data_IF_069016864787
#
_entry.id   IF_069016864787
#
_cell.length_a   1.000
_cell.length_b   1.000
_cell.length_c   1.000
_cell.angle_alpha   90.00
_cell.angle_beta   90.00
_cell.angle_gamma   90.00
#
_symmetry.space_group_name_H-M   'P 1'
#
loop_
_entity.id
_entity.type
_entity.pdbx_description
1 polymer ?
#
# COMPACT_ATOMS: atom_id res chain seq x y z
N UNK A 1 -27.62 33.73 10.46
CA UNK A 1 -27.39 32.46 9.88
C UNK A 1 -25.76 32.59 9.27
N UNK A 2 -25.02 31.79 10.35
CA UNK A 2 -23.82 31.80 10.23
C UNK A 2 -23.35 30.63 10.79
N UNK A 3 -22.81 29.74 9.74
CA UNK A 3 -22.56 28.19 9.93
C UNK A 3 -21.24 27.96 8.56
N UNK A 4 -20.21 28.89 8.95
CA UNK A 4 -18.87 27.97 8.02
C UNK A 4 -17.83 28.49 9.33
N UNK A 5 -17.68 28.16 10.27
CA UNK A 5 -16.62 27.82 11.05
C UNK A 5 -15.65 26.66 10.51
N UNK A 6 -14.95 27.14 9.06
CA UNK A 6 -13.89 26.26 8.30
C UNK A 6 -13.12 25.42 9.97
N UNK A 7 -13.31 23.71 9.39
CA UNK A 7 -12.27 23.34 10.73
C UNK A 7 -11.02 23.27 10.16
N UNK A 8 -10.02 24.61 10.69
CA UNK A 8 -8.77 24.37 10.14
C UNK A 8 -8.39 23.36 10.09
N UNK A 9 -7.52 22.39 8.55
CA UNK A 9 -6.85 21.85 8.68
C UNK A 9 -5.95 21.17 9.99
N UNK A 10 -5.67 20.37 10.43
CA UNK A 10 -4.78 20.25 12.29
C UNK A 10 -3.34 19.91 11.38
N UNK A 11 -2.98 21.29 11.76
CA UNK A 11 -1.42 21.40 11.23
C UNK A 11 -0.67 20.35 12.30
N UNK A 12 -0.31 19.36 11.61
CA UNK A 12 0.46 18.17 11.71
C UNK A 12 1.66 18.41 11.72
N UNK A 13 2.84 18.49 12.93
CA UNK A 13 3.97 19.07 12.54
C UNK A 13 4.60 18.04 11.86
N UNK A 14 5.16 18.78 11.08
CA UNK A 14 6.14 18.15 9.70
C UNK A 14 6.63 16.81 10.19
N UNK A 15 6.29 16.06 9.38
CA UNK A 15 7.60 14.87 9.40
C UNK A 15 8.64 15.37 9.51
N UNK A 16 9.34 14.54 10.26
CA UNK A 16 11.09 14.92 10.83
C UNK A 16 11.81 14.78 9.11
N UNK A 17 10.97 14.49 7.97
CA UNK A 17 11.80 14.21 6.69
C UNK A 17 11.10 15.44 5.52
N UNK A 18 11.18 16.67 6.34
CA UNK A 18 10.96 17.90 5.82
C UNK A 18 12.42 18.56 4.79
N UNK A 19 13.04 17.49 4.62
CA UNK A 19 14.25 17.79 3.83
C UNK A 19 13.90 17.55 2.08
N UNK A 20 14.42 18.52 1.16
CA UNK A 20 14.17 18.00 -0.04
C UNK A 20 14.66 16.97 -0.80
N UNK A 21 15.53 16.38 -0.29
CA UNK A 21 15.50 14.68 -1.03
C UNK A 21 14.69 14.16 -0.63
N UNK A 22 14.40 14.27 1.24
CA UNK A 22 13.32 13.31 1.57
C UNK A 22 12.21 13.38 0.78
N UNK A 23 11.48 14.21 0.71
CA UNK A 23 10.36 14.70 -0.06
C UNK A 23 10.18 13.83 -1.54
N UNK A 24 11.58 14.07 -2.80
CA UNK A 24 11.97 13.59 -3.55
C UNK A 24 11.71 12.15 -3.74
N UNK A 25 12.54 11.42 -2.73
CA UNK A 25 12.69 9.80 -2.73
C UNK A 25 11.17 9.62 -2.42
N UNK A 26 10.84 10.11 -0.75
CA UNK A 26 9.39 9.28 -0.97
C UNK A 26 8.23 9.65 -2.04
N UNK A 27 8.73 10.56 -3.19
CA UNK A 27 7.68 10.49 -4.17
C UNK A 27 8.28 9.68 -5.26
N UNK A 28 9.18 9.34 -5.73
CA UNK A 28 9.49 8.49 -6.21
C UNK A 28 9.34 6.95 -5.74
N UNK A 29 9.40 6.80 -4.52
CA UNK A 29 9.15 5.41 -3.75
C UNK A 29 7.03 4.94 -4.19
N UNK A 30 6.77 6.23 -3.83
CA UNK A 30 5.25 6.08 -3.63
C UNK A 30 5.17 5.42 -5.06
N UNK A 31 5.53 6.29 -6.43
CA UNK A 31 4.99 6.21 -7.56
C UNK A 31 5.57 4.79 -8.06
N UNK A 32 6.88 4.18 -7.73
CA UNK A 32 7.27 3.30 -8.27
C UNK A 32 6.55 1.89 -7.86
N UNK A 33 6.47 2.41 -6.19
CA UNK A 33 5.51 0.97 -5.70
C UNK A 33 4.06 0.90 -6.44
N UNK A 34 3.40 1.89 -6.58
CA UNK A 34 2.04 2.03 -7.70
C UNK A 34 2.10 1.48 -8.66
N UNK A 35 3.23 2.30 -9.65
CA UNK A 35 4.18 1.38 -10.88
C UNK A 35 4.06 0.14 -10.88
N UNK A 36 4.89 -0.72 -10.11
CA UNK A 36 5.20 -2.11 -10.33
C UNK A 36 3.82 -2.47 -9.71
N UNK A 37 2.75 -2.49 -9.23
CA UNK A 37 1.84 -3.39 -8.54
C UNK A 37 0.85 -4.01 -9.18
N UNK A 38 0.80 -3.90 -10.66
CA UNK A 38 0.57 -4.55 -11.60
C UNK A 38 0.82 -5.72 -12.23
N UNK A 39 2.31 -5.97 -11.45
CA UNK A 39 2.64 -6.76 -11.94
C UNK A 39 2.87 -8.05 -10.96
N UNK A 40 2.14 -8.58 -11.00
CA UNK A 40 1.36 -9.90 -10.20
C UNK A 40 1.31 -11.41 -10.87
N UNK A 41 2.62 -11.63 -11.17
CA UNK A 41 2.37 -13.02 -11.78
C UNK A 41 2.26 -14.39 -11.13
N UNK A 42 3.08 -14.55 -10.07
CA UNK A 42 3.43 -15.27 -9.02
C UNK A 42 3.21 -14.68 -7.52
N UNK A 43 2.20 -15.62 -6.51
CA UNK A 43 2.50 -14.96 -5.52
C UNK A 43 3.86 -15.76 -4.36
N UNK A 44 4.43 -15.28 -3.53
CA UNK A 44 3.78 -13.35 -3.16
C UNK A 44 4.38 -12.58 -4.17
N UNK A 45 3.61 -11.55 -4.60
CA UNK A 45 4.51 -10.90 -6.00
C UNK A 45 5.04 -9.47 -5.42
N UNK A 46 6.24 -9.45 -6.67
CA UNK A 46 7.22 -8.90 -6.24
C UNK A 46 6.95 -7.43 -5.90
N UNK A 47 5.95 -7.21 -6.23
CA UNK A 47 5.35 -5.71 -5.09
C UNK A 47 4.89 -6.07 -3.84
N UNK A 48 4.46 -6.57 -3.25
CA UNK A 48 4.28 -6.84 -2.02
C UNK A 48 5.25 -6.88 -0.91
N UNK A 49 6.81 -7.94 -1.52
CA UNK A 49 7.68 -7.66 -1.09
C UNK A 49 8.37 -5.87 -0.68
N UNK A 50 8.23 -5.73 -1.90
CA UNK A 50 9.41 -4.24 -1.97
C UNK A 50 7.96 -3.69 -1.13
N UNK A 51 6.61 -3.33 -1.00
CA UNK A 51 6.10 -2.68 -0.02
C UNK A 51 6.13 -2.97 1.33
N UNK A 52 5.84 -4.35 1.36
CA UNK A 52 6.62 -4.97 2.80
C UNK A 52 8.25 -4.13 3.75
N UNK A 53 8.91 -4.10 2.42
CA UNK A 53 10.36 -3.43 2.85
C UNK A 53 10.11 -1.86 3.14
N UNK A 54 9.29 -1.47 1.99
CA UNK A 54 9.52 -0.08 2.48
C UNK A 54 8.80 0.19 3.72
N UNK A 55 7.36 -0.42 3.76
CA UNK A 55 6.87 -0.21 5.20
C UNK A 55 7.84 -0.52 6.24
N UNK A 56 8.48 -1.23 6.48
CA UNK A 56 9.64 -1.29 7.32
C UNK A 56 10.73 -0.05 8.08
N UNK A 57 10.99 0.08 6.43
CA UNK A 57 12.02 1.63 6.17
C UNK A 57 11.32 2.64 6.77
N UNK A 58 10.35 2.89 6.65
CA UNK A 58 9.29 4.17 6.26
C UNK A 58 9.20 4.02 8.27
N UNK A 59 8.78 3.01 8.56
CA UNK A 59 8.70 2.82 10.56
C UNK A 59 10.04 3.62 11.21
N UNK A 60 11.35 3.03 11.12
CA UNK A 60 11.79 3.09 11.03
C UNK A 60 12.58 4.51 11.10
N UNK A 61 12.24 5.09 9.85
CA UNK A 61 12.56 6.47 9.97
C UNK A 61 11.19 7.60 10.32
N UNK A 62 10.44 6.62 11.16
CA UNK A 62 9.15 7.93 11.67
C UNK A 62 8.04 7.85 10.82
N UNK A 63 7.14 7.26 10.49
CA UNK A 63 6.22 6.83 10.07
C UNK A 63 5.12 6.89 11.12
N UNK A 64 4.10 8.16 10.97
CA UNK A 64 3.45 8.00 12.45
C UNK A 64 2.23 7.44 11.61
N UNK A 65 1.29 6.84 12.54
CA UNK A 65 0.05 5.96 12.35
C UNK A 65 -0.69 7.03 13.21
N UNK A 66 -1.86 7.51 12.09
CA UNK A 66 -2.92 8.15 12.52
C UNK A 66 -3.90 7.73 13.66
N UNK A 67 -4.39 8.08 14.66
CA UNK A 67 -5.47 7.78 14.93
C UNK A 67 -6.29 7.23 14.64
N UNK A 68 -6.89 8.15 13.49
CA UNK A 68 -8.07 7.62 12.64
C UNK A 68 -8.17 6.69 11.82
N UNK A 69 -7.05 5.96 12.11
CA UNK A 69 -6.53 4.29 10.87
C UNK A 69 -6.38 3.26 11.88
N UNK A 70 -5.99 3.95 13.42
CA UNK A 70 -6.82 2.14 14.29
C UNK A 70 -7.84 1.15 14.57
N UNK A 71 -9.26 1.92 13.96
CA UNK A 71 -10.28 1.09 13.85
C UNK A 71 -9.93 0.36 12.34
N UNK A 72 -9.25 0.97 11.37
CA UNK A 72 -9.24 -0.10 10.03
C UNK A 72 -8.12 -0.97 10.60
N UNK A 73 -6.91 -0.67 10.86
CA UNK A 73 -5.79 -1.82 11.57
C UNK A 73 -6.44 -2.86 12.14
N UNK A 74 -7.21 -2.52 13.46
CA UNK A 74 -8.04 -3.65 14.48
C UNK A 74 -8.81 -3.93 13.74
N UNK A 75 -10.01 -4.39 12.74
CA UNK A 75 -10.60 -4.76 12.04
C UNK A 75 -9.75 -5.66 11.10
N UNK A 76 -8.26 -5.24 10.58
CA UNK A 76 -7.49 -6.17 9.22
C UNK A 76 -6.96 -6.96 10.35
N UNK A 77 -6.37 -6.69 11.84
CA UNK A 77 -5.62 -8.01 12.55
C UNK A 77 -6.73 -8.46 13.39
N UNK A 78 -8.08 -8.14 13.53
CA UNK A 78 -8.93 -9.37 13.96
C UNK A 78 -9.35 -10.18 12.78
N UNK A 79 -9.46 -9.94 11.11
CA UNK A 79 -9.62 -10.61 10.39
C UNK A 79 -8.53 -11.59 9.79
N UNK A 80 -7.50 -10.83 10.20
CA UNK A 80 -5.84 -11.97 10.04
C UNK A 80 -6.09 -13.20 10.96
N UNK A 81 -6.33 -13.01 12.36
CA UNK A 81 -6.20 -13.48 13.35
C UNK A 81 -7.63 -14.56 12.85
N UNK A 82 -8.69 -14.43 12.75
CA UNK A 82 -9.65 -15.50 12.30
C UNK A 82 -9.17 -15.97 11.06
N UNK A 83 -8.14 -15.59 9.88
CA UNK A 83 -7.68 -16.37 8.61
C UNK A 83 -7.21 -17.59 9.75
N UNK A 84 -6.10 -17.37 10.58
CA UNK A 84 -5.23 -17.92 11.17
C UNK A 84 -5.99 -19.46 11.88
N UNK A 85 -6.70 -18.74 12.66
CA UNK A 85 -7.90 -19.61 13.65
C UNK A 85 -8.53 -20.96 12.30
N UNK A 86 -9.12 -20.03 11.14
CA UNK A 86 -9.49 -21.13 9.99
C UNK A 86 -8.34 -22.48 9.29
N UNK A 87 -7.17 -21.80 9.32
CA UNK A 87 -6.64 -22.92 9.20
C UNK A 87 -6.36 -23.82 10.03
N UNK A 88 -6.69 -23.89 10.94
CA UNK A 88 -6.46 -24.80 12.44
C UNK A 88 -7.73 -26.13 11.94
N UNK A 89 -8.71 -25.66 11.24
CA UNK A 89 -9.82 -26.11 10.64
C UNK A 89 -9.26 -27.01 9.63
N UNK A 90 -8.75 -26.61 8.72
CA UNK A 90 -8.83 -27.60 7.66
C UNK A 90 -7.63 -28.81 7.24
N UNK A 91 -8.06 -30.02 6.56
CA UNK A 91 -7.78 -31.42 6.81
C UNK A 91 -5.70 -30.89 6.33
N UNK A 92 -5.33 -29.92 5.50
CA UNK A 92 -4.58 -29.66 5.11
C UNK A 92 -4.01 -28.25 5.07
N UNK A 93 -3.34 -27.59 6.39
CA UNK A 93 -3.46 -26.83 6.70
C UNK A 93 -1.92 -26.04 6.04
N UNK A 94 -1.14 -27.00 5.21
CA UNK A 94 -0.24 -26.23 4.32
C UNK A 94 -0.88 -25.35 2.66
N UNK A 95 -1.89 -25.57 1.94
CA UNK A 95 -2.56 -25.45 1.12
C UNK A 95 -2.87 -24.29 1.31
N UNK A 96 -3.42 -24.09 2.62
CA UNK A 96 -4.14 -22.71 2.93
C UNK A 96 -2.73 -21.42 3.60
N UNK A 97 -1.28 -21.73 3.50
CA UNK A 97 -0.83 -21.42 4.18
C UNK A 97 0.01 -19.53 3.24
N UNK A 98 0.02 -20.08 1.83
CA UNK A 98 0.12 -19.07 0.78
C UNK A 98 -1.08 -18.61 0.84
N UNK A 99 -2.11 -17.86 1.32
CA UNK A 99 -3.32 -17.38 1.13
C UNK A 99 -3.13 -16.31 2.68
N UNK A 100 -2.51 -17.17 3.38
CA UNK A 100 -2.47 -16.85 5.06
C UNK A 100 -1.21 -15.26 4.73
N UNK A 101 -0.03 -16.00 4.15
CA UNK A 101 0.74 -14.90 4.09
C UNK A 101 0.60 -14.03 2.81
N UNK A 102 -0.34 -14.15 1.54
CA UNK A 102 -0.46 -13.17 0.86
C UNK A 102 -1.55 -12.35 1.95
N UNK A 103 -2.10 -11.99 2.50
CA UNK A 103 -3.09 -11.51 3.22
C UNK A 103 -2.66 -10.92 4.07
N UNK A 104 -1.69 -10.97 5.12
CA UNK A 104 -0.84 -10.75 5.91
C UNK A 104 0.19 -9.71 5.11
N UNK A 105 0.49 -9.62 4.01
CA UNK A 105 1.07 -8.74 2.91
C UNK A 105 0.08 -7.34 2.58
N UNK A 106 -1.10 -7.63 2.42
CA UNK A 106 -1.98 -6.96 1.79
C UNK A 106 -2.64 -6.45 3.43
N UNK A 107 -2.54 -6.54 3.86
CA UNK A 107 -3.09 -5.42 5.31
C UNK A 107 -1.99 -4.86 5.62
N UNK A 108 -0.31 -5.26 5.41
CA UNK A 108 0.46 -4.43 5.91
C UNK A 108 0.55 -3.74 4.67
N UNK A 109 0.46 -3.66 3.79
CA UNK A 109 0.13 -2.39 2.51
C UNK A 109 -1.37 -2.05 2.67
N UNK A 110 -2.07 -2.15 3.24
CA UNK A 110 -3.49 -1.31 3.20
C UNK A 110 -2.78 -0.30 4.66
N UNK A 111 -2.58 -1.00 5.46
CA UNK A 111 -1.61 0.37 6.86
C UNK A 111 -1.32 0.81 6.01
N UNK A 112 0.01 0.77 5.08
CA UNK A 112 1.01 1.18 4.59
C UNK A 112 0.76 2.47 3.94
N UNK A 113 -0.47 2.36 2.84
CA UNK A 113 -0.72 3.60 1.96
C UNK A 113 -1.91 4.18 3.03
N UNK A 114 -2.72 3.62 4.19
CA UNK A 114 -3.33 4.65 4.83
C UNK A 114 -2.40 5.28 5.89
N UNK A 115 -1.69 5.17 5.97
CA UNK A 115 -0.19 5.92 6.59
C UNK A 115 0.44 7.06 6.27
N UNK A 116 1.00 6.48 4.93
CA UNK A 116 1.53 7.73 4.18
C UNK A 116 0.61 8.73 3.29
N UNK A 117 -0.98 8.19 2.56
CA UNK A 117 -1.70 9.50 2.60
C UNK A 117 -2.23 10.06 3.42
N UNK A 118 -2.99 9.69 4.70
CA UNK A 118 -2.78 10.59 5.91
C UNK A 118 -1.90 11.43 6.20
N UNK A 119 -1.38 11.57 5.78
CA UNK A 119 0.38 12.69 5.86
C UNK A 119 0.68 13.72 4.75
N UNK A 120 -0.26 13.53 3.89
CA UNK A 120 0.02 14.75 2.93
C UNK A 120 -0.98 14.32 1.42
N UNK A 121 -2.47 14.24 2.09
CA UNK A 121 -3.25 13.37 1.11
C UNK A 121 -3.35 13.56 -0.50
N UNK A 122 -3.24 15.37 -0.45
CA UNK A 122 -3.55 15.64 -2.25
C UNK A 122 -2.49 15.45 -2.88
N UNK A 123 -1.08 15.12 -2.77
CA UNK A 123 0.09 15.14 -3.34
C UNK A 123 0.41 13.73 -3.21
N UNK A 124 0.28 13.15 -2.18
CA UNK A 124 0.30 11.06 -2.45
C UNK A 124 -0.63 10.91 -3.01
N UNK A 125 -1.85 11.11 -3.05
CA UNK A 125 -2.87 10.15 -4.13
C UNK A 125 -2.25 11.07 -5.49
N UNK A 126 -1.96 11.86 -5.39
CA UNK A 126 -1.61 12.66 -7.42
C UNK A 126 -0.45 11.48 -7.41
N UNK A 127 0.59 11.26 -6.80
CA UNK A 127 1.80 10.22 -7.26
C UNK A 127 0.91 8.78 -7.55
N UNK A 128 0.09 8.17 -6.50
CA UNK A 128 -0.16 7.07 -5.91
C UNK A 128 -1.33 6.78 -7.54
N UNK A 129 -2.27 7.88 -8.12
CA UNK A 129 -3.37 7.89 -9.07
C UNK A 129 -2.59 7.28 -10.88
N UNK A 130 -1.12 9.12 -10.30
CA UNK A 130 -0.17 8.57 -11.94
C UNK A 130 0.27 7.33 -11.75
N UNK A 131 1.05 6.72 -10.94
CA UNK A 131 1.81 5.51 -10.62
C UNK A 131 0.83 4.33 -11.36
N UNK A 132 -0.39 4.50 -10.81
CA UNK A 132 -1.48 3.20 -11.34
C UNK A 132 -2.08 3.56 -12.57
N UNK A 133 -2.09 4.43 -13.29
CA UNK A 133 -2.44 4.84 -14.56
C UNK A 133 -1.41 4.45 -15.74
N UNK A 134 -0.07 4.75 -14.93
CA UNK A 134 0.97 4.03 -15.88
C UNK A 134 1.08 2.73 -15.67
N UNK A 135 1.00 2.44 -14.91
CA UNK A 135 1.31 0.88 -14.48
C UNK A 135 0.01 0.09 -15.29
N UNK A 136 -1.28 0.35 -15.40
CA UNK A 136 -2.43 0.35 -16.29
C UNK A 136 -2.28 0.47 -17.77
N UNK A 137 -1.82 1.08 -18.14
CA UNK A 137 -1.23 1.33 -19.56
C UNK A 137 -0.22 0.82 -20.02
N UNK A 138 0.81 0.34 -18.89
CA UNK A 138 2.29 -0.79 -19.61
C UNK A 138 1.52 -1.96 -19.43
N UNK A 139 0.60 -2.73 -18.53
CA UNK A 139 -0.35 -3.75 -18.39
C UNK A 139 -0.95 -3.70 -19.35
N UNK A 140 -1.83 -3.04 -19.52
CA UNK A 140 -2.87 -3.42 -20.92
C UNK A 140 -1.77 -3.50 -22.26
N UNK A 141 -0.78 -2.68 -22.82
CA UNK A 141 -0.12 -2.43 -23.71
C UNK A 141 0.76 -4.12 -23.57
N UNK A 142 0.94 -4.76 -22.80
CA UNK A 142 1.79 -6.05 -22.97
C UNK A 142 0.99 -7.13 -23.06
N UNK A 143 -0.44 -6.85 -22.13
CA UNK A 143 -1.62 -7.62 -22.39
C UNK A 143 -1.91 -8.02 -24.14
N UNK A 144 -1.92 -6.74 -24.48
CA UNK A 144 -2.14 -6.67 -25.79
C UNK A 144 -0.96 -7.70 -27.15
N UNK A 145 -0.22 -6.98 -26.89
CA UNK A 145 1.39 -7.92 -26.74
C UNK A 145 1.31 -8.86 -27.01
N UNK A 146 0.95 -9.55 -25.54
CA UNK A 146 0.93 -11.58 -25.55
C UNK A 146 -0.49 -12.02 -26.39
N UNK A 147 -1.55 -11.23 -26.69
CA UNK A 147 -2.33 -11.73 -27.01
C UNK A 147 -2.14 -11.62 -28.68
N UNK A 148 -1.19 -10.78 -29.13
CA UNK A 148 -0.55 -11.03 -30.48
C UNK A 148 0.50 -11.90 -30.56
N UNK A 149 0.66 -12.32 -29.46
CA UNK A 149 2.56 -13.41 -29.60
C UNK A 149 3.27 -12.52 -29.94
N UNK A 150 3.98 -11.11 -29.82
CA UNK A 150 4.82 -10.09 -29.87
C UNK A 150 5.70 -10.44 -29.24
N UNK A 151 5.43 -11.65 -28.48
CA UNK A 151 7.06 -12.06 -27.84
C UNK A 151 7.04 -13.76 -27.90
N UNK A 152 8.03 -14.52 -27.73
CA UNK A 152 8.10 -15.69 -27.32
C UNK A 152 7.62 -16.21 -26.31
#
# INVERSE_FOLDING_TARGET
MSLAAAVSPASYPAAGWDWPIARRFSAWTISAIAFVSAFVMEEPAPYELLLCLAFVVWIVFGLRLNRYILPMVGLLLAYLAGGFLDLTQLPNPTDGMIYMLTTALLIASAIFWAAVVSHDTTDRLRLLKNGYIASALVAALLGIAGYFHLFP
#
